data_IF_230573320027
#
_entry.id   IF_230573320027
#
_cell.length_a   1.000
_cell.length_b   1.000
_cell.length_c   1.000
_cell.angle_alpha   90.00
_cell.angle_beta   90.00
_cell.angle_gamma   90.00
#
_symmetry.space_group_name_H-M   'P 1'
#
loop_
_entity.id
_entity.type
_entity.pdbx_description
1 polymer ?
#
# COMPACT_ATOMS: atom_id res chain seq x y z
N UNK A 1 -54.88 -8.89 44.18
CA UNK A 1 -53.86 -7.93 44.41
C UNK A 1 -52.30 -8.11 44.17
N UNK A 2 -51.83 -9.91 44.52
CA UNK A 2 -50.55 -10.40 44.76
C UNK A 2 -49.90 -10.28 43.15
N UNK A 3 -50.91 -11.15 41.96
CA UNK A 3 -50.14 -11.67 41.11
C UNK A 3 -50.44 -10.72 40.08
N UNK A 4 -51.04 -9.78 40.42
CA UNK A 4 -50.77 -7.96 39.21
C UNK A 4 -49.67 -7.24 39.63
N UNK A 5 -49.20 -7.18 40.90
CA UNK A 5 -47.75 -6.86 41.14
C UNK A 5 -46.68 -7.50 41.06
N UNK A 6 -46.90 -8.67 40.68
CA UNK A 6 -45.81 -9.52 39.71
C UNK A 6 -45.54 -9.05 38.32
N UNK A 7 -46.89 -9.44 37.92
CA UNK A 7 -46.87 -9.31 36.05
C UNK A 7 -46.22 -7.99 35.83
N UNK A 8 -47.02 -6.66 36.78
CA UNK A 8 -46.29 -5.65 36.69
C UNK A 8 -44.49 -5.35 36.73
N UNK A 9 -43.95 -5.97 37.44
CA UNK A 9 -42.58 -5.95 37.85
C UNK A 9 -41.82 -6.88 36.69
N UNK A 10 -42.52 -8.18 36.35
CA UNK A 10 -41.82 -9.16 34.86
C UNK A 10 -41.72 -7.67 33.98
N UNK A 11 -42.92 -7.16 33.63
CA UNK A 11 -42.92 -6.60 32.58
C UNK A 11 -42.05 -5.26 32.37
N UNK A 12 -41.91 -4.43 33.71
CA UNK A 12 -41.12 -3.29 34.05
C UNK A 12 -39.60 -3.76 33.76
N UNK A 13 -39.24 -5.17 34.16
CA UNK A 13 -37.38 -5.82 33.67
C UNK A 13 -37.56 -6.24 32.18
N UNK A 14 -38.82 -6.99 31.47
CA UNK A 14 -38.60 -6.61 30.18
C UNK A 14 -38.42 -5.70 29.48
N UNK A 15 -39.05 -4.62 29.84
CA UNK A 15 -38.72 -3.04 29.35
C UNK A 15 -37.51 -2.56 29.41
N UNK A 16 -37.28 -2.56 30.93
CA UNK A 16 -35.58 -2.59 30.93
C UNK A 16 -34.85 -3.19 30.41
N UNK A 17 -34.89 -4.55 29.73
CA UNK A 17 -33.87 -4.93 29.24
C UNK A 17 -34.03 -4.89 27.65
N UNK A 18 -35.03 -4.25 27.06
CA UNK A 18 -35.51 -4.16 25.58
C UNK A 18 -34.58 -2.51 25.45
N UNK A 19 -34.71 -1.58 26.33
CA UNK A 19 -33.93 -0.36 26.06
C UNK A 19 -32.34 -0.65 26.35
N UNK A 20 -31.46 -1.67 26.61
CA UNK A 20 -30.38 -2.19 26.78
C UNK A 20 -29.88 -2.20 25.74
N UNK A 21 -29.97 -2.60 24.52
CA UNK A 21 -28.98 -3.17 23.71
C UNK A 21 -29.63 -2.12 22.35
N UNK A 22 -29.66 -1.06 22.50
CA UNK A 22 -29.57 -0.05 21.32
C UNK A 22 -27.96 0.50 21.44
N UNK A 23 -26.87 0.05 21.14
CA UNK A 23 -25.74 0.08 21.07
C UNK A 23 -25.87 1.29 19.80
N UNK A 24 -25.67 2.46 19.91
CA UNK A 24 -25.56 3.38 18.72
C UNK A 24 -23.61 3.26 18.80
N UNK A 25 -23.50 2.68 17.61
CA UNK A 25 -22.41 2.86 17.21
C UNK A 25 -21.76 3.80 16.92
N UNK A 26 -21.12 4.74 17.27
CA UNK A 26 -20.29 5.80 16.96
C UNK A 26 -19.32 6.09 15.72
N UNK A 27 -19.76 6.38 14.76
CA UNK A 27 -18.40 6.08 13.39
C UNK A 27 -17.21 7.20 14.18
N UNK A 28 -16.05 6.20 13.97
CA UNK A 28 -14.82 6.67 14.33
C UNK A 28 -14.68 8.58 13.73
N UNK A 29 -14.28 9.23 14.40
CA UNK A 29 -13.90 10.56 13.66
C UNK A 29 -12.80 10.48 12.28
N UNK A 30 -13.62 10.92 11.32
CA UNK A 30 -12.76 11.05 9.79
C UNK A 30 -11.58 12.14 9.91
N UNK A 31 -10.73 12.12 9.72
CA UNK A 31 -9.65 12.85 9.46
C UNK A 31 -9.44 12.77 8.00
N UNK A 32 -9.28 13.77 7.78
CA UNK A 32 -8.50 14.17 5.88
C UNK A 32 -7.55 14.85 6.00
N UNK A 33 -6.48 14.08 5.30
CA UNK A 33 -5.28 14.92 5.02
C UNK A 33 -4.95 15.12 3.92
N UNK A 34 -4.33 16.29 3.80
CA UNK A 34 -4.60 17.18 2.17
C UNK A 34 -3.01 17.64 2.22
N UNK A 35 -2.22 18.57 0.87
CA UNK A 35 -1.43 18.86 0.89
C UNK A 35 -0.95 19.85 2.04
N UNK A 36 -1.95 20.36 2.80
CA UNK A 36 -1.30 21.11 4.20
C UNK A 36 -0.59 20.36 5.03
N UNK A 37 -1.15 18.72 5.26
CA UNK A 37 -0.66 18.10 6.29
C UNK A 37 1.22 17.45 5.85
N UNK A 38 1.27 17.92 3.99
CA UNK A 38 2.68 17.32 4.14
C UNK A 38 2.57 16.75 2.69
N UNK A 39 1.20 15.92 2.97
CA UNK A 39 1.41 15.21 1.67
C UNK A 39 1.76 15.47 -0.08
N UNK A 40 2.13 14.89 -0.73
CA UNK A 40 3.01 15.56 -1.73
C UNK A 40 1.61 15.72 -3.13
N UNK A 41 0.98 15.02 -2.79
CA UNK A 41 -0.52 15.42 -3.86
C UNK A 41 -1.69 14.41 -3.29
N UNK A 42 -3.14 15.25 -3.33
CA UNK A 42 -4.58 14.38 -3.15
C UNK A 42 -4.63 12.90 -3.47
N UNK A 43 -3.84 12.70 -4.68
CA UNK A 43 -4.25 11.69 -5.30
C UNK A 43 -3.22 10.58 -5.10
N UNK A 44 -3.69 9.73 -4.51
CA UNK A 44 -2.91 8.55 -4.05
C UNK A 44 -3.28 7.48 -4.91
N UNK A 45 -2.05 7.05 -4.91
CA UNK A 45 -1.73 5.84 -6.15
C UNK A 45 -1.33 4.06 -5.66
N UNK A 46 -0.94 4.50 -4.40
CA UNK A 46 -0.54 3.27 -3.67
C UNK A 46 -0.18 3.49 -2.00
N UNK A 47 -0.64 2.45 -0.86
CA UNK A 47 -0.55 2.69 0.30
C UNK A 47 0.34 1.23 0.86
N UNK A 48 0.95 1.63 1.77
CA UNK A 48 1.62 0.09 2.39
C UNK A 48 2.33 0.61 3.95
N UNK A 49 1.99 0.22 4.87
CA UNK A 49 2.34 -0.27 6.33
C UNK A 49 3.72 -1.01 6.25
N UNK A 50 5.12 -0.14 6.61
CA UNK A 50 6.50 -1.22 6.78
C UNK A 50 6.38 -1.95 8.44
N UNK A 51 7.58 -2.69 8.48
CA UNK A 51 7.54 -3.40 9.71
C UNK A 51 7.78 -2.82 11.03
N UNK A 52 8.12 -1.44 10.77
CA UNK A 52 8.63 -0.76 11.60
C UNK A 52 7.00 -0.03 12.27
N UNK A 53 5.75 0.10 11.09
CA UNK A 53 4.80 0.49 11.34
C UNK A 53 4.74 1.77 10.97
N UNK A 54 5.23 2.68 10.00
CA UNK A 54 5.52 3.45 9.54
C UNK A 54 4.26 3.13 8.11
N UNK A 55 3.39 4.47 8.15
CA UNK A 55 2.26 4.46 6.88
C UNK A 55 2.97 5.06 6.11
N UNK A 56 3.27 4.12 4.11
CA UNK A 56 4.02 4.37 3.34
C UNK A 56 2.70 5.04 2.70
N UNK A 57 2.61 6.63 1.85
CA UNK A 57 2.07 6.50 0.85
C UNK A 57 2.31 7.15 -0.42
N UNK A 58 2.24 6.26 -1.72
CA UNK A 58 2.49 7.08 -3.01
C UNK A 58 1.40 7.85 -3.71
N UNK A 59 1.85 9.22 -4.03
CA UNK A 59 1.32 9.85 -4.51
C UNK A 59 1.29 10.01 -6.13
N UNK A 60 0.45 10.58 -6.88
CA UNK A 60 0.78 10.99 -8.29
C UNK A 60 2.60 12.02 -8.12
N UNK A 61 3.18 12.64 -7.42
CA UNK A 61 3.41 13.69 -7.42
C UNK A 61 4.94 12.87 -6.32
N UNK A 62 4.73 11.58 -6.06
CA UNK A 62 5.98 11.86 -5.04
C UNK A 62 5.38 10.63 -4.06
N UNK A 63 6.28 9.95 -2.97
CA UNK A 63 6.17 9.48 -2.10
C UNK A 63 6.05 10.31 -0.59
N UNK A 64 5.36 9.82 0.16
CA UNK A 64 5.57 9.85 1.62
C UNK A 64 5.23 9.42 2.93
N UNK A 65 5.42 9.36 3.75
CA UNK A 65 5.15 8.26 5.05
C UNK A 65 4.25 9.35 6.30
N UNK A 66 3.44 8.80 7.14
CA UNK A 66 3.54 9.68 8.03
C UNK A 66 3.96 9.04 9.51
N UNK A 67 3.71 10.11 10.48
CA UNK A 67 4.98 10.14 11.49
C UNK A 67 3.72 10.77 12.50
N UNK A 68 2.46 10.18 12.54
CA UNK A 68 1.55 9.81 13.28
C UNK A 68 0.86 11.53 13.76
N UNK A 69 1.50 12.77 13.17
CA UNK A 69 0.74 13.79 12.90
C UNK A 69 0.77 14.57 11.60
N UNK A 70 1.29 14.54 10.86
CA UNK A 70 2.11 14.80 9.42
C UNK A 70 2.84 14.12 8.77
N UNK A 71 2.50 13.91 7.27
CA UNK A 71 3.76 13.53 6.03
C UNK A 71 5.15 14.12 5.79
N UNK A 72 5.75 13.32 6.08
CA UNK A 72 7.06 13.33 5.28
C UNK A 72 7.24 13.91 4.20
N UNK A 73 7.30 14.33 3.19
CA UNK A 73 7.21 14.33 1.43
C UNK A 73 9.13 14.17 1.04
N UNK A 74 9.38 12.93 0.81
CA UNK A 74 10.24 12.16 0.50
C UNK A 74 11.14 12.91 -0.98
N UNK A 75 10.16 13.72 -1.68
CA UNK A 75 10.66 14.39 -2.90
C UNK A 75 11.35 15.46 -2.93
N UNK A 76 10.56 16.27 -1.61
CA UNK A 76 11.58 17.61 -1.09
C UNK A 76 12.56 17.43 -0.48
N UNK A 77 12.87 16.35 0.27
CA UNK A 77 14.30 15.85 0.77
C UNK A 77 15.44 15.27 -0.13
N UNK A 78 14.88 14.91 -0.90
CA UNK A 78 16.09 14.54 -2.08
C UNK A 78 15.82 14.84 -3.76
N UNK A 79 15.24 15.91 -3.95
CA UNK A 79 15.01 16.52 -5.24
C UNK A 79 14.25 15.57 -6.31
N UNK A 80 13.97 14.61 -6.01
CA UNK A 80 13.15 13.61 -7.09
C UNK A 80 12.08 14.39 -7.78
N UNK A 81 12.42 14.99 -9.32
CA UNK A 81 11.59 15.60 -9.86
C UNK A 81 9.78 15.13 -9.90
N UNK A 82 9.11 15.55 -9.95
CA UNK A 82 7.37 15.32 -9.66
C UNK A 82 7.25 14.09 -10.61
N UNK A 83 7.26 12.98 -9.91
CA UNK A 83 7.00 11.59 -10.96
C UNK A 83 5.69 10.45 -10.20
N UNK A 84 4.93 10.11 -10.88
CA UNK A 84 4.52 8.82 -10.40
C UNK A 84 5.05 8.06 -9.77
N UNK A 85 4.34 7.43 -8.49
CA UNK A 85 4.98 6.08 -7.61
C UNK A 85 3.51 5.73 -8.06
N UNK A 86 3.79 4.29 -8.38
CA UNK A 86 2.56 3.06 -8.54
C UNK A 86 2.77 2.17 -7.81
N UNK A 87 4.37 1.81 -7.38
CA UNK A 87 4.31 1.12 -6.90
C UNK A 87 5.54 0.88 -5.76
N UNK A 88 5.01 0.40 -4.64
CA UNK A 88 6.26 0.39 -3.27
C UNK A 88 6.07 -0.98 -2.40
N UNK A 89 7.37 -1.13 -1.85
CA UNK A 89 7.60 -2.59 -1.48
C UNK A 89 8.43 -1.94 -0.25
N UNK A 90 8.76 -2.54 0.71
CA UNK A 90 9.72 -3.21 1.85
C UNK A 90 10.42 -4.15 1.49
N UNK A 91 11.97 -4.22 1.80
CA UNK A 91 13.16 -5.23 1.42
C UNK A 91 13.24 -5.57 2.67
N UNK A 92 13.84 -7.09 2.47
CA UNK A 92 14.66 -7.58 3.89
C UNK A 92 15.75 -6.85 4.70
N UNK A 93 16.23 -6.07 4.06
CA UNK A 93 16.68 -5.35 4.89
C UNK A 93 16.31 -3.50 5.61
N UNK A 94 15.12 -3.29 5.53
CA UNK A 94 13.95 -2.58 5.69
C UNK A 94 14.03 -1.51 4.93
N UNK A 95 14.74 -1.66 3.63
CA UNK A 95 15.06 -0.29 2.60
C UNK A 95 13.42 -0.06 2.24
N UNK A 96 12.83 1.14 1.73
CA UNK A 96 11.78 0.92 1.06
C UNK A 96 11.91 1.71 -0.40
N UNK A 97 11.88 -0.15 -1.13
CA UNK A 97 11.92 0.21 -2.67
C UNK A 97 10.45 0.59 -3.58
N UNK A 98 10.87 1.59 -4.44
CA UNK A 98 9.49 2.61 -4.83
C UNK A 98 9.95 2.77 -6.58
N UNK A 99 8.97 3.19 -7.64
CA UNK A 99 9.46 3.41 -8.80
C UNK A 99 8.77 5.01 -9.02
N UNK A 100 9.72 5.25 -10.03
CA UNK A 100 9.51 6.68 -10.99
C UNK A 100 9.09 5.97 -12.27
N UNK A 101 7.50 6.53 -12.30
CA UNK A 101 6.96 6.35 -13.55
C UNK A 101 7.52 7.14 -14.76
N UNK A 102 8.23 6.42 -15.72
CA UNK A 102 8.52 7.20 -16.77
C UNK A 102 9.43 7.14 -17.46
N UNK A 103 10.55 6.52 -16.41
CA UNK A 103 12.39 7.17 -16.10
C UNK A 103 12.23 5.19 -16.17
N UNK A 104 11.84 4.37 -16.05
CA UNK A 104 12.11 2.68 -15.62
C UNK A 104 13.27 2.68 -14.65
N UNK A 105 13.37 3.33 -13.97
CA UNK A 105 14.38 3.81 -12.58
C UNK A 105 13.34 3.12 -11.75
N UNK A 106 14.14 2.58 -10.55
CA UNK A 106 13.49 1.69 -9.37
C UNK A 106 14.50 3.06 -8.13
N UNK A 107 13.96 2.78 -7.27
CA UNK A 107 14.62 3.59 -6.18
C UNK A 107 14.57 2.99 -4.98
N UNK A 108 15.24 2.70 -4.10
CA UNK A 108 15.41 2.60 -2.83
C UNK A 108 15.36 3.96 -1.54
N UNK A 109 14.47 3.82 -0.67
CA UNK A 109 15.00 5.17 0.54
C UNK A 109 15.10 4.06 1.97
N UNK A 110 16.56 4.23 2.13
CA UNK A 110 16.86 3.28 3.77
C UNK A 110 16.46 4.13 5.10
N UNK A 111 15.70 5.61 4.67
CA UNK A 111 15.71 5.94 5.82
C UNK A 111 16.66 7.70 5.84
N UNK A 112 17.34 7.66 5.23
CA UNK A 112 17.90 9.09 5.22
C UNK A 112 18.36 9.58 3.72
N UNK A 113 18.64 8.49 2.79
CA UNK A 113 19.09 8.37 1.73
C UNK A 113 18.49 7.76 0.54
N UNK A 114 18.38 8.60 -1.06
CA UNK A 114 17.83 7.64 -1.67
C UNK A 114 18.69 7.47 -2.86
N UNK A 115 18.85 5.99 -3.08
CA UNK A 115 19.77 5.40 -4.05
C UNK A 115 18.88 4.79 -5.25
N UNK A 116 19.57 5.01 -6.63
CA UNK A 116 18.53 4.52 -8.03
C UNK A 116 19.32 4.36 -8.64
N UNK A 117 18.40 2.94 -9.40
CA UNK A 117 18.88 1.77 -10.20
C UNK A 117 18.43 1.60 -11.41
N UNK A 118 18.65 1.74 -12.44
CA UNK A 118 18.17 2.38 -13.69
C UNK A 118 17.92 0.44 -14.37
N UNK A 119 16.80 -0.26 -14.85
CA UNK A 119 16.31 -1.21 -15.08
C UNK A 119 16.01 -1.20 -16.40
N UNK A 120 17.29 -0.87 -17.38
CA UNK A 120 17.58 -0.91 -18.48
C UNK A 120 16.46 -2.17 -19.84
N UNK A 121 16.28 -3.32 -19.43
CA UNK A 121 16.02 -4.10 -19.71
C UNK A 121 13.95 -4.45 -19.35
N UNK A 122 14.11 -3.68 -18.86
CA UNK A 122 12.11 -3.81 -18.16
C UNK A 122 11.13 -2.82 -19.01
N UNK A 123 10.86 -3.70 -19.70
CA UNK A 123 9.80 -2.80 -21.07
C UNK A 123 8.29 -2.24 -19.67
N UNK A 124 8.62 -1.64 -18.64
CA UNK A 124 7.17 -1.59 -17.89
C UNK A 124 6.03 -1.08 -18.56
N UNK A 125 5.04 -2.58 -18.18
CA UNK A 125 3.58 -1.95 -18.88
C UNK A 125 3.17 -0.99 -17.68
N UNK A 126 1.56 -0.47 -18.18
CA UNK A 126 1.03 0.12 -17.23
C UNK A 126 0.30 -1.05 -15.76
N UNK A 127 0.25 -0.65 -14.67
CA UNK A 127 -0.40 -1.76 -13.77
C UNK A 127 0.57 -3.32 -13.25
N UNK A 128 1.56 -2.84 -12.51
CA UNK A 128 2.32 -3.58 -12.68
C UNK A 128 2.02 -4.36 -10.78
N UNK A 129 1.57 -5.38 -10.55
CA UNK A 129 1.49 -6.01 -9.17
C UNK A 129 2.71 -6.19 -8.72
N UNK A 130 3.28 -5.86 -8.12
CA UNK A 130 4.97 -5.88 -7.68
C UNK A 130 4.40 -7.19 -6.25
N UNK A 131 5.20 -8.12 -6.27
CA UNK A 131 5.32 -8.82 -4.75
C UNK A 131 6.73 -8.99 -5.18
N UNK A 132 7.08 -8.39 -3.86
CA UNK A 132 8.57 -8.13 -3.06
C UNK A 132 8.61 -9.33 -2.39
N UNK A 133 9.95 -10.43 -2.87
CA UNK A 133 10.24 -11.54 -2.04
C UNK A 133 11.50 -11.44 -1.94
N UNK A 134 11.87 -11.40 -0.39
CA UNK A 134 13.70 -11.47 -0.34
C UNK A 134 14.52 -10.51 -1.42
N UNK A 135 15.35 -11.17 -2.70
CA UNK A 135 16.37 -9.96 -3.12
C UNK A 135 15.39 -9.27 -4.24
N UNK A 136 13.91 -10.62 -4.62
CA UNK A 136 13.30 -10.09 -5.97
C UNK A 136 12.09 -9.70 -5.66
N UNK A 137 12.02 -8.76 -7.23
CA UNK A 137 10.63 -8.28 -7.47
C UNK A 137 9.82 -8.89 -8.54
N UNK A 138 8.41 -9.54 -8.34
CA UNK A 138 7.91 -10.22 -9.28
C UNK A 138 6.78 -9.31 -10.01
N UNK A 139 6.50 -9.49 -11.65
CA UNK A 139 5.90 -8.82 -11.93
C UNK A 139 5.56 -9.12 -13.12
N UNK A 140 4.61 -8.99 -13.77
CA UNK A 140 3.66 -9.89 -14.99
C UNK A 140 3.61 -9.39 -15.96
N UNK A 141 4.36 -9.31 -16.93
CA UNK A 141 4.38 -8.08 -18.18
C UNK A 141 2.85 -8.84 -19.03
N UNK A 142 2.05 -7.85 -19.32
CA UNK A 142 0.92 -8.25 -20.27
C UNK A 142 1.52 -7.29 -21.72
N UNK A 143 2.39 -6.33 -21.82
CA UNK A 143 2.96 -5.84 -23.13
C UNK A 143 3.97 -6.90 -24.15
N UNK A 144 3.58 -7.18 -25.26
CA UNK A 144 4.19 -7.77 -25.94
C UNK A 144 4.33 -9.13 -26.56
N UNK A 145 4.37 -10.43 -27.26
CA UNK A 145 4.08 -11.67 -27.82
C UNK A 145 4.61 -12.53 -27.02
N UNK A 146 4.81 -12.27 -25.83
CA UNK A 146 4.91 -13.45 -24.57
C UNK A 146 5.13 -12.67 -23.01
N UNK A 147 3.31 -12.98 -22.97
CA UNK A 147 3.15 -12.74 -21.32
C UNK A 147 3.99 -13.41 -21.08
N UNK A 148 4.08 -13.03 -19.74
CA UNK A 148 5.39 -14.17 -18.90
C UNK A 148 5.13 -13.61 -17.13
N UNK A 149 5.41 -14.43 -16.04
CA UNK A 149 6.01 -13.93 -15.17
C UNK A 149 7.47 -13.68 -14.94
N UNK A 150 8.29 -12.61 -14.59
CA UNK A 150 9.49 -12.17 -14.41
C UNK A 150 9.79 -12.21 -12.93
N UNK A 151 10.87 -12.03 -12.53
CA UNK A 151 11.51 -12.22 -11.58
C UNK A 151 12.74 -11.38 -11.81
N UNK A 152 12.98 -9.77 -11.02
CA UNK A 152 13.97 -9.19 -10.97
C UNK A 152 14.84 -9.58 -9.40
N UNK A 153 16.09 -9.56 -9.72
CA UNK A 153 16.75 -9.78 -8.67
C UNK A 153 17.84 -8.24 -8.09
N UNK A 154 17.13 -7.65 -7.08
CA UNK A 154 17.29 -6.15 -6.51
C UNK A 154 19.20 -6.26 -6.37
N UNK A 155 19.59 -7.14 -5.43
CA UNK A 155 20.94 -7.08 -5.07
C UNK A 155 21.68 -7.12 -6.33
N UNK A 156 21.35 -7.79 -7.56
CA UNK A 156 22.64 -8.46 -8.65
C UNK A 156 22.30 -7.78 -9.79
N UNK A 157 21.33 -6.72 -9.53
CA UNK A 157 20.28 -6.09 -11.06
C UNK A 157 19.95 -7.06 -12.18
N UNK A 158 19.23 -8.49 -11.67
CA UNK A 158 19.47 -9.30 -12.84
C UNK A 158 18.10 -9.26 -12.69
N UNK A 159 17.57 -9.58 -14.13
CA UNK A 159 16.15 -9.80 -14.82
C UNK A 159 16.06 -11.18 -15.42
N UNK A 160 15.23 -12.34 -14.74
CA UNK A 160 15.29 -13.38 -15.33
C UNK A 160 13.53 -14.15 -15.38
N UNK A 161 12.98 -14.44 -16.32
CA UNK A 161 12.25 -14.67 -17.10
C UNK A 161 11.64 -16.03 -15.99
N UNK A 162 10.52 -16.42 -15.19
CA UNK A 162 9.90 -17.39 -14.78
C UNK A 162 9.25 -18.05 -14.88
N UNK A 163 8.22 -17.71 -15.36
CA UNK A 163 7.71 -18.45 -16.43
C UNK A 163 6.36 -17.85 -17.73
N UNK A 164 6.72 -18.42 -18.45
CA UNK A 164 6.01 -17.75 -20.01
C UNK A 164 4.50 -18.42 -20.04
N UNK A 165 3.49 -17.13 -19.74
CA UNK A 165 2.64 -17.79 -20.02
C UNK A 165 1.99 -18.24 -21.69
N UNK A 166 2.22 -18.90 -21.98
CA UNK A 166 1.63 -19.73 -23.42
C UNK A 166 0.36 -20.02 -23.29
N UNK A 167 -0.57 -19.50 -23.94
CA UNK A 167 -2.07 -19.85 -24.05
C UNK A 167 -2.46 -21.11 -23.72
N UNK A 168 -2.99 -21.18 -22.23
CA UNK A 168 -3.15 -22.64 -21.80
C UNK A 168 -2.46 -22.82 -20.55
N UNK A 169 -2.56 -21.91 -19.40
CA UNK A 169 -2.13 -22.72 -17.82
C UNK A 169 -2.67 -23.87 -17.64
N UNK A 170 -1.76 -25.08 -18.07
CA UNK A 170 -2.23 -26.21 -17.58
C UNK A 170 -1.65 -27.14 -16.36
N UNK A 171 -1.43 -27.16 -15.20
CA UNK A 171 -1.05 -27.01 -13.85
C UNK A 171 -1.01 -28.72 -13.84
N UNK A 172 0.21 -29.35 -13.98
CA UNK A 172 0.43 -30.58 -14.01
C UNK A 172 1.30 -30.46 -12.35
#
# INVERSE_FOLDING_TARGET
MKALRLIIKWLLTCFASFFCTVVISQSPPEKTYTTHDGLPQIQVMNMMQDSRGLLWVATKKGLAYFTGSKFMDINRLHTLGHSLTDFLAELPDGKILFNQAGNQQMLTFDGANVDTFSVKKLEWGKNQTSIPDQNYLYFISLKTSEKALYRYNIVHHKLDSVALMRYGISFR
#
